data_IF_105516795850
#
_entry.id   IF_105516795850
#
_cell.length_a   1.000
_cell.length_b   1.000
_cell.length_c   1.000
_cell.angle_alpha   90.00
_cell.angle_beta   90.00
_cell.angle_gamma   90.00
#
_symmetry.space_group_name_H-M   'P 1'
#
loop_
_entity.id
_entity.type
_entity.pdbx_description
1 polymer ?
#
# COMPACT_ATOMS: atom_id res chain seq x y z
N UNK A 1 -14.77 33.57 5.95
CA UNK A 1 -15.35 32.27 6.17
C UNK A 1 -14.90 32.42 8.18
N UNK A 2 -15.71 31.78 9.01
CA UNK A 2 -15.28 31.72 10.71
C UNK A 2 -15.14 29.98 10.51
N UNK A 3 -15.11 30.27 12.28
CA UNK A 3 -15.29 29.44 12.65
C UNK A 3 -16.34 28.21 12.74
N UNK A 4 -16.01 26.74 12.51
CA UNK A 4 -17.02 25.83 12.54
C UNK A 4 -17.38 25.31 13.67
N UNK A 5 -18.03 24.83 14.60
CA UNK A 5 -17.58 24.12 15.71
C UNK A 5 -19.00 22.66 15.70
N UNK A 6 -19.07 22.03 15.94
CA UNK A 6 -19.83 21.05 16.18
C UNK A 6 -19.58 19.88 17.46
N UNK A 7 -20.70 19.88 18.14
CA UNK A 7 -20.65 18.87 19.31
C UNK A 7 -21.36 17.62 18.56
N UNK A 8 -21.45 16.38 18.80
CA UNK A 8 -22.42 15.15 19.03
C UNK A 8 -21.74 14.33 19.69
N UNK A 9 -22.74 13.25 20.12
CA UNK A 9 -22.48 12.55 20.54
C UNK A 9 -21.72 10.71 19.60
N UNK A 10 -22.68 11.35 18.36
CA UNK A 10 -22.17 10.40 17.12
C UNK A 10 -22.64 11.37 16.30
N UNK A 11 -21.36 11.52 15.28
CA UNK A 11 -21.54 11.97 13.94
C UNK A 11 -21.39 11.38 12.62
N UNK A 12 -22.72 11.20 11.99
CA UNK A 12 -22.71 10.65 10.17
C UNK A 12 -22.57 11.24 9.38
N UNK A 13 -21.55 11.66 8.71
CA UNK A 13 -21.19 12.05 7.31
C UNK A 13 -21.64 10.92 5.99
N UNK A 14 -22.44 10.75 5.39
CA UNK A 14 -22.31 9.56 4.38
C UNK A 14 -23.25 10.42 3.24
N UNK A 15 -22.56 9.51 2.54
CA UNK A 15 -22.51 9.79 0.69
C UNK A 15 -22.55 11.30 0.26
N UNK A 16 -23.83 11.97 -0.41
CA UNK A 16 -23.39 13.62 -0.47
C UNK A 16 -23.04 14.04 0.50
N UNK A 17 -22.56 13.99 2.02
CA UNK A 17 -22.27 14.53 2.91
C UNK A 17 -20.96 15.64 2.90
N UNK A 18 -21.43 16.73 3.52
CA UNK A 18 -20.53 18.03 3.01
C UNK A 18 -20.29 19.09 4.46
N UNK A 19 -19.11 18.68 5.29
CA UNK A 19 -18.88 19.30 6.21
C UNK A 19 -17.95 20.12 6.18
N UNK A 20 -17.80 21.80 5.98
CA UNK A 20 -16.72 22.45 5.91
C UNK A 20 -16.72 23.57 6.28
N UNK A 21 -15.61 24.60 6.17
CA UNK A 21 -15.30 25.65 7.34
C UNK A 21 -13.94 26.38 7.29
N UNK A 22 -13.40 27.44 7.48
CA UNK A 22 -12.37 28.29 7.56
C UNK A 22 -11.32 27.29 8.87
N UNK A 23 -11.86 27.00 9.36
CA UNK A 23 -11.46 26.52 10.81
C UNK A 23 -12.75 25.82 11.48
N UNK A 24 -12.48 24.44 11.52
CA UNK A 24 -13.41 23.09 11.66
C UNK A 24 -12.86 22.36 12.85
N UNK A 25 -14.14 22.53 13.69
CA UNK A 25 -13.67 22.17 15.13
C UNK A 25 -14.67 20.84 15.24
N UNK A 26 -14.70 19.78 15.40
CA UNK A 26 -15.37 18.74 15.97
C UNK A 26 -15.35 17.94 17.18
N UNK A 27 -16.53 18.05 18.19
CA UNK A 27 -16.69 16.88 19.02
C UNK A 27 -17.25 16.22 18.74
N UNK A 28 -16.87 14.38 19.03
CA UNK A 28 -17.78 13.71 19.29
C UNK A 28 -17.71 12.35 19.65
N UNK A 29 -18.06 11.84 20.35
CA UNK A 29 -17.86 10.01 21.10
C UNK A 29 -17.45 9.19 19.67
N UNK A 30 -18.14 9.26 18.47
CA UNK A 30 -17.62 8.73 17.39
C UNK A 30 -18.28 9.63 16.07
N UNK A 31 -17.06 9.40 15.52
CA UNK A 31 -16.94 10.50 14.26
C UNK A 31 -17.65 9.41 12.81
N UNK A 32 -18.10 9.16 11.84
CA UNK A 32 -18.49 8.35 10.34
C UNK A 32 -17.88 9.29 9.80
N UNK A 33 -17.87 8.98 8.76
CA UNK A 33 -17.68 9.50 7.80
C UNK A 33 -17.25 8.32 6.15
N UNK A 34 -17.87 8.33 5.46
CA UNK A 34 -18.29 7.33 4.57
C UNK A 34 -18.96 7.37 3.68
N UNK A 35 -18.75 6.63 2.38
CA UNK A 35 -19.94 6.95 1.20
C UNK A 35 -21.06 5.99 1.20
N UNK A 36 -21.94 6.58 0.49
CA UNK A 36 -23.44 5.88 0.78
C UNK A 36 -23.82 6.03 -0.85
N UNK A 37 -24.71 5.37 -1.73
CA UNK A 37 -24.87 5.39 -2.95
C UNK A 37 -23.85 5.68 -3.54
N UNK A 38 -22.60 4.98 -3.46
CA UNK A 38 -21.21 5.49 -4.58
C UNK A 38 -20.94 6.51 -4.61
N UNK A 39 -21.51 7.50 -4.00
CA UNK A 39 -20.80 9.34 -3.30
C UNK A 39 -20.19 8.77 -1.87
N UNK A 40 -18.81 9.65 -2.03
CA UNK A 40 -18.24 9.71 -0.75
C UNK A 40 -18.22 11.08 -0.03
N UNK A 41 -18.44 11.29 1.06
CA UNK A 41 -18.89 12.35 2.14
C UNK A 41 -17.05 12.85 2.31
N UNK A 42 -17.34 14.36 2.52
CA UNK A 42 -15.80 14.84 2.41
C UNK A 42 -16.29 15.61 4.51
N UNK A 43 -15.08 15.87 4.58
CA UNK A 43 -15.04 16.98 5.97
C UNK A 43 -13.66 17.95 5.29
N UNK A 44 -13.66 19.37 5.26
CA UNK A 44 -12.46 19.56 4.86
C UNK A 44 -12.73 21.00 5.65
N UNK A 45 -11.35 21.88 6.05
CA UNK A 45 -11.22 22.74 6.45
C UNK A 45 -10.24 23.23 5.86
N UNK A 46 -10.11 25.34 5.37
CA UNK A 46 -9.36 25.97 4.55
C UNK A 46 -8.07 25.96 5.73
N UNK A 47 -8.25 26.51 7.03
CA UNK A 47 -7.09 27.32 7.73
C UNK A 47 -7.08 25.99 8.69
N UNK A 48 -7.69 25.61 9.05
CA UNK A 48 -6.88 24.08 10.07
C UNK A 48 -8.35 23.36 10.38
N UNK A 49 -8.26 21.97 10.79
CA UNK A 49 -9.02 21.47 11.11
C UNK A 49 -8.84 20.60 12.74
N UNK A 50 -9.78 20.76 13.88
CA UNK A 50 -9.68 19.70 15.12
C UNK A 50 -10.72 18.78 15.19
N UNK A 51 -9.92 17.41 15.46
CA UNK A 51 -11.43 16.38 15.78
C UNK A 51 -11.18 16.37 17.16
N UNK A 52 -12.15 16.24 18.08
CA UNK A 52 -11.50 15.92 19.19
C UNK A 52 -13.07 14.92 18.91
N UNK A 53 -12.26 13.41 19.11
CA UNK A 53 -12.71 12.18 19.39
C UNK A 53 -12.75 10.73 20.15
N UNK A 54 -13.75 9.83 20.46
CA UNK A 54 -13.20 8.90 20.69
C UNK A 54 -13.22 7.45 19.93
N UNK A 55 -13.52 7.75 18.74
CA UNK A 55 -13.75 6.68 17.54
C UNK A 55 -13.71 7.25 16.21
N UNK A 56 -12.76 7.80 15.54
CA UNK A 56 -12.76 8.37 14.12
C UNK A 56 -12.84 6.88 13.01
N UNK A 57 -14.05 6.97 11.85
CA UNK A 57 -14.15 5.85 10.85
C UNK A 57 -14.29 6.24 9.97
N UNK A 58 -13.21 6.62 8.82
CA UNK A 58 -13.28 7.14 7.74
C UNK A 58 -13.10 6.00 6.80
N UNK A 59 -14.26 5.81 5.94
CA UNK A 59 -14.14 4.69 4.69
C UNK A 59 -14.32 4.93 3.77
N UNK A 60 -14.41 3.99 2.49
CA UNK A 60 -15.18 4.20 1.00
C UNK A 60 -14.84 5.28 0.23
N UNK A 61 -13.32 6.04 0.13
CA UNK A 61 -13.35 6.90 -0.40
C UNK A 61 -13.64 8.07 -0.19
N UNK A 62 -13.97 7.69 1.55
CA UNK A 62 -14.26 9.32 1.99
C UNK A 62 -13.16 10.22 2.37
N UNK A 63 -13.33 11.48 2.55
CA UNK A 63 -12.25 12.03 2.61
C UNK A 63 -12.27 13.21 4.11
N UNK A 64 -11.30 12.99 4.73
CA UNK A 64 -10.90 14.41 5.93
C UNK A 64 -9.47 15.02 5.29
N UNK A 65 -10.34 16.30 5.30
CA UNK A 65 -9.21 16.89 4.93
C UNK A 65 -8.81 18.48 5.17
N UNK A 66 -7.23 19.13 5.37
CA UNK A 66 -7.47 20.19 6.02
C UNK A 66 -6.19 20.99 5.06
N UNK A 67 -6.57 22.11 4.44
CA UNK A 67 -5.66 22.45 3.25
C UNK A 67 -4.23 23.29 4.15
N UNK A 68 -4.84 23.65 5.53
CA UNK A 68 -3.91 23.37 6.44
C UNK A 68 -3.27 23.19 7.48
N UNK A 69 -3.38 22.95 9.17
CA UNK A 69 -2.95 22.12 9.76
C UNK A 69 -3.80 21.05 10.10
N UNK A 70 -3.61 19.91 10.30
CA UNK A 70 -5.21 19.12 10.87
C UNK A 70 -4.90 18.38 12.41
N UNK A 71 -5.08 18.48 13.67
CA UNK A 71 -5.07 17.67 14.70
C UNK A 71 -5.96 16.70 14.68
N UNK A 72 -6.15 15.55 15.48
CA UNK A 72 -7.06 14.43 15.83
C UNK A 72 -6.40 14.29 17.00
N UNK A 73 -7.37 14.38 17.92
CA UNK A 73 -7.53 13.39 19.42
C UNK A 73 -8.69 12.77 20.46
N UNK A 74 -8.37 12.74 21.28
CA UNK A 74 -9.65 12.40 22.15
C UNK A 74 -10.91 13.33 22.30
N UNK A 75 -10.39 14.53 22.48
CA UNK A 75 -11.07 15.70 23.05
C UNK A 75 -10.83 17.04 22.29
N UNK A 76 -11.80 18.47 22.20
CA UNK A 76 -11.25 19.40 22.01
C UNK A 76 -11.19 19.95 23.43
N UNK A 77 -10.26 20.95 23.67
CA UNK A 77 -9.97 21.86 24.56
C UNK A 77 -10.63 22.87 24.80
N UNK A 78 -10.67 24.21 25.50
CA UNK A 78 -11.31 25.21 25.84
C UNK A 78 -11.21 26.34 24.47
N UNK A 79 -9.65 25.87 23.85
CA UNK A 79 -9.54 26.48 22.43
C UNK A 79 -9.73 26.05 21.44
N UNK A 80 -11.20 24.60 21.06
CA UNK A 80 -11.06 23.77 20.33
C UNK A 80 -10.22 23.18 19.75
N UNK A 81 -8.68 23.31 20.12
CA UNK A 81 -7.59 22.11 19.61
C UNK A 81 -8.18 20.75 20.72
N UNK A 82 -7.58 19.88 19.18
CA UNK A 82 -7.69 18.49 19.62
C UNK A 82 -6.43 18.22 20.60
N UNK A 83 -7.20 17.60 21.54
CA UNK A 83 -5.90 17.29 22.90
C UNK A 83 -6.72 15.88 23.30
N UNK A 84 -5.14 14.99 24.15
CA UNK A 84 -5.72 13.72 24.78
C UNK A 84 -5.86 12.70 23.35
N UNK A 85 -5.72 11.19 23.95
CA UNK A 85 -5.62 9.94 22.82
C UNK A 85 -7.20 9.49 22.46
N UNK A 86 -7.58 9.68 21.81
CA UNK A 86 -8.67 9.04 21.27
C UNK A 86 -8.39 7.31 20.94
N UNK A 87 -9.07 6.99 21.28
CA UNK A 87 -9.44 5.51 21.21
C UNK A 87 -9.04 4.41 19.92
N UNK A 88 -9.39 5.06 18.92
CA UNK A 88 -9.29 4.43 17.69
C UNK A 88 -9.49 5.60 16.56
N UNK A 89 -8.64 5.34 15.50
CA UNK A 89 -8.49 5.80 13.93
C UNK A 89 -8.64 4.80 13.28
N UNK A 90 -9.43 4.56 12.59
CA UNK A 90 -9.90 3.94 10.72
C UNK A 90 -10.00 4.36 9.98
N UNK A 91 -9.37 4.42 9.25
CA UNK A 91 -8.83 5.11 7.33
C UNK A 91 -8.71 3.88 6.54
N UNK A 92 -10.10 3.42 6.14
CA UNK A 92 -10.13 1.97 5.36
C UNK A 92 -10.74 2.96 3.66
N UNK A 93 -9.81 2.26 3.00
CA UNK A 93 -9.73 2.79 1.52
C UNK A 93 -10.39 3.93 1.22
N UNK A 94 -9.99 5.31 2.54
CA UNK A 94 -10.18 6.88 2.18
C UNK A 94 -8.80 7.30 2.85
N UNK A 95 -9.40 8.81 2.65
CA UNK A 95 -8.43 10.09 2.71
C UNK A 95 -8.18 10.48 3.82
N UNK A 96 -7.18 10.61 4.50
CA UNK A 96 -6.96 11.67 5.70
C UNK A 96 -5.65 12.78 5.25
N UNK A 97 -6.05 13.77 4.94
CA UNK A 97 -5.11 14.90 4.33
C UNK A 97 -5.02 15.88 4.76
N UNK A 98 -3.62 16.44 5.99
CA UNK A 98 -3.34 18.10 5.74
C UNK A 98 -2.40 18.17 5.02
N UNK A 99 -2.57 19.90 4.56
CA UNK A 99 -1.52 20.58 3.81
C UNK A 99 -0.33 20.94 4.24
N UNK A 100 -0.24 20.51 5.33
CA UNK A 100 0.70 21.59 6.59
C UNK A 100 1.20 20.10 7.51
N UNK A 101 0.87 20.19 8.57
CA UNK A 101 1.40 19.22 9.52
C UNK A 101 -0.12 18.87 9.76
N UNK A 102 -0.15 17.19 10.49
CA UNK A 102 -1.14 16.32 10.69
C UNK A 102 -0.70 15.86 12.08
N UNK A 103 -1.21 16.35 13.00
CA UNK A 103 -0.72 15.70 14.44
C UNK A 103 -1.90 14.63 14.82
N UNK A 104 -1.90 13.32 15.12
CA UNK A 104 -2.72 12.52 15.50
C UNK A 104 -2.30 11.77 16.81
N UNK A 105 -3.32 12.02 17.69
CA UNK A 105 -3.23 11.04 19.10
C UNK A 105 -4.25 10.35 19.23
N UNK A 106 -3.62 9.21 19.00
CA UNK A 106 -4.99 8.17 19.00
C UNK A 106 -4.30 7.18 19.46
N UNK A 107 -5.03 5.44 20.77
CA UNK A 107 -4.33 4.83 21.21
C UNK A 107 -4.02 3.21 19.63
N UNK A 108 -5.02 3.25 18.71
CA UNK A 108 -4.79 2.08 17.81
C UNK A 108 -5.13 3.41 16.74
N UNK A 109 -4.40 3.26 15.68
CA UNK A 109 -4.21 3.91 14.72
C UNK A 109 -4.25 2.81 13.29
N UNK A 110 -5.53 2.82 12.37
CA UNK A 110 -5.73 1.54 11.22
C UNK A 110 -5.60 1.86 10.11
N UNK A 111 -4.98 2.12 9.17
CA UNK A 111 -4.87 2.45 8.12
C UNK A 111 -4.72 1.13 7.44
N UNK A 112 -5.73 0.71 6.45
CA UNK A 112 -6.13 -0.46 5.52
C UNK A 112 -6.74 -0.08 4.30
N UNK A 113 -6.36 -1.06 3.35
CA UNK A 113 -6.51 -1.48 2.19
C UNK A 113 -8.19 -2.45 1.47
N UNK A 114 -8.67 -1.92 1.33
CA UNK A 114 -10.04 -2.33 1.46
C UNK A 114 -10.25 -3.31 -0.16
N UNK A 115 -9.23 -3.83 -0.92
CA UNK A 115 -9.41 -4.06 -2.03
C UNK A 115 -7.90 -4.29 -2.76
N UNK A 116 -6.90 -4.86 -1.95
CA UNK A 116 -5.64 -5.52 -2.58
C UNK A 116 -6.21 -7.09 -3.12
N UNK A 117 -5.77 -6.98 -4.77
CA UNK A 117 -6.15 -8.12 -5.72
C UNK A 117 -5.25 -8.52 -6.37
N UNK A 118 -4.23 -9.68 -5.56
CA UNK A 118 -2.75 -10.12 -6.93
C UNK A 118 -3.65 -11.32 -7.69
N UNK A 119 -2.87 -11.22 -9.13
CA UNK A 119 -2.49 -12.20 -9.66
C UNK A 119 -1.17 -12.61 -9.97
N UNK A 120 -1.07 -13.81 -10.99
CA UNK A 120 0.00 -14.58 -11.02
C UNK A 120 0.07 -14.50 -12.57
N UNK A 121 0.92 -13.86 -13.25
CA UNK A 121 1.42 -13.33 -14.46
C UNK A 121 2.43 -14.28 -14.46
N UNK A 122 2.45 -15.13 -16.29
CA UNK A 122 3.40 -15.32 -17.04
C UNK A 122 4.18 -14.19 -17.60
N UNK A 123 5.58 -14.14 -16.85
CA UNK A 123 6.53 -13.26 -17.57
C UNK A 123 7.57 -13.61 -18.53
N UNK A 124 7.92 -14.85 -18.67
CA UNK A 124 8.46 -15.34 -19.52
C UNK A 124 7.87 -16.68 -20.14
N UNK A 125 7.54 -16.95 -20.79
CA UNK A 125 8.02 -18.98 -21.57
C UNK A 125 8.91 -18.58 -22.82
N UNK A 126 10.19 -19.55 -22.54
CA UNK A 126 11.11 -19.87 -23.77
C UNK A 126 11.52 -20.83 -23.41
N UNK A 127 11.35 -22.05 -24.96
CA UNK A 127 12.04 -23.22 -24.71
C UNK A 127 13.64 -22.80 -24.28
N UNK A 128 14.11 -23.93 -23.78
CA UNK A 128 16.08 -24.06 -23.15
C UNK A 128 16.07 -25.62 -23.53
N UNK A 129 16.99 -25.67 -24.07
CA UNK A 129 17.94 -26.44 -24.96
C UNK A 129 19.20 -26.75 -24.22
N UNK A 130 19.25 -27.73 -23.21
CA UNK A 130 20.93 -27.66 -22.22
C UNK A 130 21.63 -28.71 -22.50
N UNK A 131 23.03 -28.85 -21.90
CA UNK A 131 24.14 -30.08 -21.91
C UNK A 131 24.76 -29.87 -20.99
N UNK A 132 24.60 -31.16 -20.08
CA UNK A 132 25.52 -31.64 -18.88
C UNK A 132 26.38 -32.42 -19.07
N UNK A 133 27.70 -32.51 -18.61
CA UNK A 133 28.47 -33.80 -18.64
C UNK A 133 28.54 -34.44 -17.43
N UNK A 134 28.13 -36.27 -17.61
CA UNK A 134 27.96 -36.88 -16.59
C UNK A 134 28.80 -36.83 -15.51
N UNK A 135 28.29 -36.55 -14.04
CA UNK A 135 29.00 -36.32 -12.91
C UNK A 135 29.41 -34.75 -12.64
N UNK A 136 28.27 -34.03 -13.47
CA UNK A 136 28.56 -32.35 -13.40
C UNK A 136 27.09 -32.00 -13.22
N UNK A 137 27.32 -30.78 -12.78
CA UNK A 137 25.94 -29.79 -12.55
C UNK A 137 26.25 -28.66 -13.43
N UNK A 138 26.50 -28.19 -13.82
CA UNK A 138 26.86 -27.10 -14.81
C UNK A 138 26.13 -26.99 -15.74
N UNK A 139 25.36 -26.52 -16.07
CA UNK A 139 24.32 -27.10 -17.76
C UNK A 139 25.06 -25.54 -18.41
N UNK A 140 24.83 -26.29 -20.10
CA UNK A 140 25.44 -25.07 -20.72
C UNK A 140 23.98 -25.05 -22.07
N UNK A 141 24.28 -23.74 -22.53
CA UNK A 141 23.39 -23.72 -23.72
C UNK A 141 23.56 -24.74 -24.70
N UNK A 142 22.59 -25.40 -25.44
CA UNK A 142 23.27 -26.16 -26.18
C UNK A 142 24.07 -25.88 -27.24
N UNK A 143 23.55 -24.55 -28.32
CA UNK A 143 23.99 -23.92 -28.71
C UNK A 143 25.16 -23.48 -28.92
N UNK A 144 26.02 -23.49 -27.90
CA UNK A 144 27.27 -23.58 -27.21
C UNK A 144 28.37 -24.85 -27.22
N UNK A 145 27.61 -25.75 -26.96
CA UNK A 145 28.43 -27.10 -27.05
C UNK A 145 28.69 -27.65 -28.85
N UNK A 146 30.02 -27.81 -28.63
CA UNK A 146 30.73 -28.61 -30.24
C UNK A 146 30.05 -30.11 -30.15
N UNK A 147 29.16 -30.32 -30.82
CA UNK A 147 29.72 -32.04 -31.05
C UNK A 147 30.12 -32.62 -32.60
N UNK A 148 30.71 -31.67 -33.42
CA UNK A 148 31.62 -31.65 -33.94
C UNK A 148 32.30 -33.38 -33.96
N UNK A 149 32.92 -33.78 -33.27
CA UNK A 149 34.03 -34.24 -33.35
C UNK A 149 33.24 -35.66 -32.65
N UNK A 150 33.68 -36.82 -33.53
CA UNK A 150 33.19 -38.11 -32.97
C UNK A 150 34.49 -38.89 -33.04
N UNK A 151 34.19 -39.77 -32.94
CA UNK A 151 35.37 -41.04 -32.72
C UNK A 151 34.94 -42.00 -34.37
N UNK A 152 35.99 -42.89 -34.26
CA UNK A 152 36.10 -44.15 -35.50
C UNK A 152 34.52 -44.85 -34.96
N UNK A 153 34.19 -44.96 -34.26
CA UNK A 153 32.90 -45.59 -33.82
C UNK A 153 31.38 -44.58 -33.82
N UNK A 154 31.30 -43.40 -34.59
CA UNK A 154 31.00 -42.35 -34.57
C UNK A 154 30.29 -42.11 -33.22
N UNK A 155 30.59 -42.26 -31.75
CA UNK A 155 30.26 -41.33 -30.83
C UNK A 155 30.66 -40.57 -30.82
N UNK A 156 30.00 -39.63 -30.25
CA UNK A 156 30.18 -37.69 -30.56
C UNK A 156 30.54 -37.61 -28.87
N UNK A 157 31.47 -36.60 -28.96
CA UNK A 157 32.06 -35.39 -27.50
C UNK A 157 31.09 -34.51 -27.55
N UNK A 158 30.56 -34.40 -26.30
CA UNK A 158 30.54 -33.06 -25.99
C UNK A 158 31.60 -32.13 -25.56
N UNK A 159 31.45 -30.94 -26.07
CA UNK A 159 32.48 -30.12 -25.75
C UNK A 159 31.98 -29.18 -25.34
N UNK A 160 32.07 -28.45 -23.92
CA UNK A 160 31.41 -27.49 -23.54
C UNK A 160 32.35 -25.98 -23.36
N UNK A 161 31.88 -25.23 -23.42
CA UNK A 161 32.17 -23.50 -23.45
C UNK A 161 33.46 -22.77 -22.24
N UNK A 162 33.41 -24.11 -21.52
CA UNK A 162 34.33 -24.20 -20.19
C UNK A 162 36.12 -25.08 -21.08
N UNK A 163 35.77 -25.57 -21.96
CA UNK A 163 36.37 -26.57 -22.57
C UNK A 163 36.87 -27.83 -22.13
N UNK A 164 35.85 -28.60 -21.26
CA UNK A 164 35.53 -29.78 -20.54
C UNK A 164 34.70 -30.24 -21.64
N UNK A 165 35.23 -31.79 -21.75
CA UNK A 165 34.34 -32.84 -22.96
C UNK A 165 34.33 -33.99 -21.91
N UNK A 166 32.78 -34.78 -22.39
CA UNK A 166 33.02 -36.24 -22.64
C UNK A 166 32.01 -36.62 -23.43
N UNK A 167 32.11 -37.91 -23.99
CA UNK A 167 31.32 -38.60 -24.82
C UNK A 167 29.99 -39.34 -23.86
N UNK A 168 30.07 -38.80 -22.34
CA UNK A 168 28.78 -39.29 -21.64
C UNK A 168 28.53 -37.93 -21.08
N UNK A 169 26.93 -37.62 -21.64
CA UNK A 169 26.31 -36.35 -21.27
C UNK A 169 24.75 -36.68 -21.46
N UNK A 170 24.19 -35.75 -20.50
CA UNK A 170 22.80 -35.54 -21.11
C UNK A 170 22.38 -33.86 -21.52
N UNK A 171 21.32 -34.46 -22.53
CA UNK A 171 20.72 -33.65 -22.98
C UNK A 171 19.31 -33.42 -22.43
N UNK A 172 19.12 -31.86 -22.22
CA UNK A 172 17.39 -31.31 -21.76
C UNK A 172 16.94 -30.43 -22.69
N UNK A 173 15.71 -31.14 -23.24
CA UNK A 173 15.07 -29.71 -23.75
C UNK A 173 13.52 -29.83 -23.28
N UNK A 174 13.59 -28.55 -22.62
CA UNK A 174 12.43 -28.05 -21.84
C UNK A 174 11.46 -26.76 -22.10
N UNK A 175 10.61 -26.32 -21.90
CA UNK A 175 10.32 -24.72 -21.80
C UNK A 175 10.33 -24.35 -20.32
N UNK A 176 11.11 -23.13 -20.43
CA UNK A 176 11.01 -22.71 -18.80
C UNK A 176 9.89 -21.85 -18.89
N UNK A 177 8.55 -21.85 -17.61
CA UNK A 177 7.99 -20.61 -17.32
C UNK A 177 8.31 -19.68 -16.50
N UNK A 178 8.29 -18.74 -16.29
CA UNK A 178 9.00 -17.74 -15.14
C UNK A 178 7.09 -16.86 -14.71
N UNK A 179 6.88 -16.91 -13.80
CA UNK A 179 5.61 -16.89 -13.05
C UNK A 179 6.14 -15.51 -12.11
N UNK A 180 5.18 -13.95 -12.06
CA UNK A 180 5.29 -13.58 -10.78
C UNK A 180 3.84 -13.34 -10.38
N UNK A 181 3.92 -12.76 -9.10
CA UNK A 181 3.02 -12.31 -8.85
C UNK A 181 2.76 -10.70 -8.90
N UNK A 182 1.88 -9.97 -9.41
CA UNK A 182 1.06 -8.76 -9.83
C UNK A 182 0.04 -8.43 -9.22
N UNK A 183 -0.07 -6.87 -9.10
CA UNK A 183 -1.00 -6.05 -8.16
C UNK A 183 -2.08 -6.23 -9.72
N UNK A 184 -3.21 -6.60 -9.55
CA UNK A 184 -4.30 -6.41 -10.14
C UNK A 184 -5.27 -5.47 -10.10
N UNK A 185 -5.43 -5.07 -8.65
CA UNK A 185 -6.67 -3.97 -8.15
C UNK A 185 -6.00 -3.88 -6.56
N UNK A 186 -6.20 -2.80 -6.13
CA UNK A 186 -5.87 -1.93 -5.03
C UNK A 186 -6.58 -0.78 -4.48
N UNK A 187 -7.41 -0.42 -3.19
CA UNK A 187 -7.62 0.35 -3.04
C UNK A 187 -7.39 1.05 -1.36
N UNK A 188 -6.04 1.57 -1.08
CA UNK A 188 -5.13 1.46 -0.37
C UNK A 188 -5.99 3.16 0.79
N UNK A 189 -5.51 3.13 2.00
CA UNK A 189 -6.01 3.71 2.85
C UNK A 189 -4.85 4.58 2.70
N UNK A 190 -5.05 6.42 2.67
CA UNK A 190 -3.88 7.03 2.67
C UNK A 190 -4.05 8.12 3.58
N UNK A 191 -3.09 8.61 4.53
CA UNK A 191 -2.96 9.61 5.59
C UNK A 191 -1.42 10.46 4.92
N UNK A 192 -1.84 11.47 4.86
CA UNK A 192 -0.91 12.05 4.18
C UNK A 192 -0.52 13.20 4.66
N UNK A 193 0.30 14.27 4.98
CA UNK A 193 0.64 15.27 4.95
C UNK A 193 1.43 16.26 4.39
N UNK A 194 1.71 17.63 3.72
CA UNK A 194 2.31 17.91 3.08
C UNK A 194 3.67 18.59 3.98
N UNK A 195 3.09 18.71 4.77
CA UNK A 195 4.44 19.26 6.27
C UNK A 195 4.95 17.47 6.90
N UNK A 196 5.01 18.18 8.00
CA UNK A 196 5.30 16.62 9.17
C UNK A 196 3.57 16.02 9.34
N UNK A 197 4.16 14.59 9.90
CA UNK A 197 3.30 13.87 10.52
C UNK A 197 3.60 13.53 12.21
N UNK A 198 2.91 13.60 12.95
CA UNK A 198 3.39 12.96 14.02
C UNK A 198 1.87 11.89 14.69
N UNK A 199 2.48 10.82 15.03
CA UNK A 199 1.35 10.14 15.24
C UNK A 199 2.02 9.51 16.94
N UNK A 200 1.33 10.00 17.80
CA UNK A 200 1.27 9.58 18.77
C UNK A 200 0.40 8.00 19.54
N UNK A 201 0.70 7.16 19.54
CA UNK A 201 0.08 6.19 19.29
C UNK A 201 0.47 4.80 19.99
N UNK A 202 -0.13 3.87 20.92
CA UNK A 202 0.03 2.39 20.99
C UNK A 202 0.63 1.61 19.82
N UNK A 203 -0.51 1.90 18.95
CA UNK A 203 -0.28 0.99 17.44
C UNK A 203 -0.48 1.29 16.60
N UNK A 204 0.63 1.51 15.47
CA UNK A 204 -0.27 2.03 14.09
C UNK A 204 -0.01 0.85 13.44
N UNK A 205 -0.90 0.64 12.66
CA UNK A 205 -0.94 -0.45 11.32
C UNK A 205 -1.09 -0.12 10.40
N UNK A 206 0.07 -0.18 9.25
CA UNK A 206 -0.07 0.39 7.92
C UNK A 206 -0.66 -0.98 6.64
N UNK A 207 -1.50 -1.31 6.59
CA UNK A 207 -1.64 -2.63 5.70
C UNK A 207 -2.04 -2.27 4.32
N UNK A 208 -1.10 -2.73 3.47
CA UNK A 208 -0.80 -2.59 2.27
C UNK A 208 -1.79 -0.40 1.83
N UNK A 209 -1.39 -0.13 2.32
CA UNK A 209 -1.85 1.49 2.27
C UNK A 209 -0.71 2.61 2.46
N UNK A 210 -1.10 3.47 2.67
CA UNK A 210 0.19 4.38 2.57
C UNK A 210 -0.17 5.38 3.87
N UNK A 211 1.18 6.05 4.29
CA UNK A 211 1.09 7.08 5.32
C UNK A 211 2.40 7.89 4.39
N UNK A 212 2.31 9.18 4.26
CA UNK A 212 3.80 10.01 4.38
C UNK A 212 3.75 11.59 4.03
N UNK A 213 4.32 11.43 4.68
CA UNK A 213 5.36 13.04 4.64
C UNK A 213 5.58 13.87 3.67
N UNK A 214 5.52 14.94 3.94
CA UNK A 214 6.03 15.61 1.77
C UNK A 214 6.74 17.25 2.25
N UNK A 215 7.87 17.27 3.43
CA UNK A 215 8.67 18.09 3.63
C UNK A 215 9.49 18.58 3.23
#
# INVERSE_FOLDING_TARGET
GGLTHLTANTLNNTGTGRIYGDQLALQTGTLNNSAQDGKAAVIAARDRLDIGTGTLNNSHHAQIYSVGDMRIGGQLDNNLTATGQARELNNHAATIEAGNNLNIQADRINNTNAGLVTQVVETEKSPHHDAVLSGRTTRYDWSQVDTSRHNKHGVHDAIMPDGSRSNNFYEYQYTRTVNETQVKQSDPGKILAGGHITLNSAQVTNHDSQIVAGG
#
